data_IF_313277081205
#
_entry.id   IF_313277081205
#
_cell.length_a   1.000
_cell.length_b   1.000
_cell.length_c   1.000
_cell.angle_alpha   90.00
_cell.angle_beta   90.00
_cell.angle_gamma   90.00
#
_symmetry.space_group_name_H-M   'P 1'
#
loop_
_entity.id
_entity.type
_entity.pdbx_description
1 polymer ?
#
# COMPACT_ATOMS: atom_id res chain seq x y z
N UNK A 1 1.58 -6.91 -3.83
CA UNK A 1 1.94 -6.43 -5.17
C UNK A 1 2.97 -5.26 -5.70
N UNK A 2 2.82 -3.93 -4.46
CA UNK A 2 4.00 -3.12 -4.89
C UNK A 2 5.33 -4.13 -4.39
N UNK A 3 5.55 -4.92 -3.71
CA UNK A 3 6.82 -5.65 -3.20
C UNK A 3 7.25 -6.57 -4.88
N UNK A 4 6.22 -7.18 -4.84
CA UNK A 4 6.82 -7.97 -6.53
C UNK A 4 6.79 -7.37 -7.58
N UNK A 5 6.44 -6.11 -7.94
CA UNK A 5 6.92 -4.66 -8.97
C UNK A 5 8.37 -4.59 -8.86
N UNK A 6 8.33 -4.24 -7.29
CA UNK A 6 9.81 -3.74 -7.02
C UNK A 6 10.91 -4.85 -7.48
N UNK A 7 10.28 -5.98 -7.53
CA UNK A 7 11.16 -7.00 -7.43
C UNK A 7 11.42 -7.74 -9.27
N UNK A 8 10.18 -8.07 -9.70
CA UNK A 8 10.23 -8.08 -11.42
C UNK A 8 10.76 -7.28 -12.24
N UNK A 9 10.50 -5.75 -11.41
CA UNK A 9 11.24 -4.78 -12.34
C UNK A 9 12.54 -4.87 -12.45
N UNK A 10 13.34 -4.78 -11.40
CA UNK A 10 14.48 -5.18 -11.02
C UNK A 10 15.41 -6.27 -11.84
N UNK A 11 15.01 -6.54 -12.53
CA UNK A 11 15.39 -7.58 -13.46
C UNK A 11 16.77 -8.21 -13.94
N UNK A 12 17.48 -9.15 -13.80
CA UNK A 12 18.41 -9.76 -14.36
C UNK A 12 19.61 -8.85 -14.76
N UNK A 13 20.14 -7.87 -14.00
CA UNK A 13 21.39 -7.49 -14.79
C UNK A 13 21.51 -6.07 -15.03
N UNK A 14 20.49 -5.22 -13.93
CA UNK A 14 21.17 -3.65 -14.77
C UNK A 14 20.24 -3.03 -12.94
N UNK A 15 20.63 -1.70 -12.49
CA UNK A 15 20.41 -1.26 -11.40
C UNK A 15 19.08 -0.38 -11.67
N UNK A 16 17.93 -0.99 -11.66
CA UNK A 16 16.98 -0.08 -11.70
C UNK A 16 16.95 1.19 -11.13
N UNK A 17 16.70 2.32 -11.82
CA UNK A 17 16.28 3.32 -11.06
C UNK A 17 14.79 3.69 -10.43
N UNK A 18 15.34 3.64 -8.85
CA UNK A 18 14.23 3.97 -8.25
C UNK A 18 13.07 4.99 -8.79
N UNK A 19 13.25 6.02 -9.36
CA UNK A 19 12.25 6.87 -9.85
C UNK A 19 11.35 6.35 -10.78
N UNK A 20 11.90 4.94 -11.57
CA UNK A 20 10.88 4.44 -12.32
C UNK A 20 9.95 3.02 -11.46
N UNK A 21 10.89 2.88 -11.00
CA UNK A 21 10.33 1.25 -10.23
C UNK A 21 9.20 1.65 -9.05
N UNK A 22 9.24 2.78 -8.15
CA UNK A 22 8.55 3.16 -6.98
C UNK A 22 7.21 3.86 -7.84
N UNK A 23 7.28 4.88 -8.21
CA UNK A 23 6.01 5.00 -9.07
C UNK A 23 5.34 4.08 -9.80
N UNK A 24 5.52 2.84 -10.40
CA UNK A 24 5.52 1.59 -10.74
C UNK A 24 4.92 0.94 -10.37
N UNK A 25 5.21 0.73 -8.81
CA UNK A 25 4.64 -0.44 -7.74
C UNK A 25 3.27 0.66 -7.15
N UNK A 26 3.49 1.86 -7.02
CA UNK A 26 2.39 2.57 -6.43
C UNK A 26 1.27 2.34 -7.80
N UNK A 27 1.59 2.64 -8.87
CA UNK A 27 0.61 2.72 -9.89
C UNK A 27 -0.14 1.36 -10.16
N UNK A 28 0.70 0.16 -9.80
CA UNK A 28 0.54 -1.34 -9.91
C UNK A 28 -0.94 -1.83 -9.04
N UNK A 29 -0.27 -1.33 -7.65
CA UNK A 29 -0.88 -1.14 -6.63
C UNK A 29 -2.36 -0.16 -6.68
N UNK A 30 -2.01 0.57 -6.79
CA UNK A 30 -3.96 1.35 -7.23
C UNK A 30 -4.70 0.71 -8.35
N UNK A 31 -3.90 0.12 -9.62
CA UNK A 31 -4.28 -0.31 -10.08
C UNK A 31 -5.74 -1.96 -9.75
N UNK A 32 -4.66 -2.49 -9.25
CA UNK A 32 -5.29 -3.70 -8.22
C UNK A 32 -6.66 -2.99 -6.91
N UNK A 33 -6.17 -2.09 -6.84
CA UNK A 33 -6.80 -1.55 -5.72
C UNK A 33 -7.87 -0.57 -6.76
N UNK A 34 -8.13 -0.04 -7.63
CA UNK A 34 -9.13 0.35 -8.29
C UNK A 34 -10.07 -1.18 -8.99
N UNK A 35 -9.46 -2.17 -9.34
CA UNK A 35 -9.93 -3.29 -9.68
C UNK A 35 -10.97 -3.81 -8.74
N UNK A 36 -10.06 -4.45 -7.42
CA UNK A 36 -10.77 -4.77 -6.29
C UNK A 36 -12.21 -3.99 -5.74
N UNK A 37 -11.81 -2.38 -5.37
CA UNK A 37 -12.73 -1.64 -5.07
C UNK A 37 -13.88 -1.22 -5.97
N UNK A 38 -13.66 -1.47 -7.46
CA UNK A 38 -14.98 -0.89 -7.80
C UNK A 38 -16.00 -1.91 -7.97
N UNK A 39 -15.52 -3.38 -7.90
CA UNK A 39 -16.54 -4.64 -7.30
C UNK A 39 -17.01 -4.47 -5.92
N UNK A 40 -16.01 -4.67 -4.90
CA UNK A 40 -16.12 -4.56 -3.48
C UNK A 40 -17.00 -3.41 -3.13
N UNK A 41 -17.10 -2.54 -3.59
CA UNK A 41 -17.71 -0.93 -3.03
C UNK A 41 -19.19 -1.04 -3.43
N UNK A 42 -19.68 -1.84 -3.97
CA UNK A 42 -20.61 -2.32 -4.13
C UNK A 42 -21.93 -3.33 -3.61
N UNK A 43 -20.95 -3.78 -2.92
CA UNK A 43 -21.49 -4.64 -1.76
C UNK A 43 -21.45 -3.56 -0.02
N UNK A 44 -22.04 -3.96 0.92
CA UNK A 44 -22.38 -3.52 2.03
C UNK A 44 -21.52 -4.28 3.03
N UNK A 45 -21.48 -3.82 4.83
CA UNK A 45 -21.14 -4.48 5.80
C UNK A 45 -20.59 -5.80 5.71
N UNK A 46 -20.98 -7.02 5.94
CA UNK A 46 -20.32 -8.24 6.09
C UNK A 46 -19.55 -8.38 4.85
N UNK A 47 -20.19 -8.43 3.71
CA UNK A 47 -20.46 -8.78 2.46
C UNK A 47 -19.30 -8.64 1.72
N UNK A 48 -18.71 -6.83 2.20
CA UNK A 48 -17.75 -6.14 1.55
C UNK A 48 -16.21 -6.68 2.31
N UNK A 49 -16.51 -7.31 3.59
CA UNK A 49 -15.35 -7.84 3.91
C UNK A 49 -15.09 -9.31 3.07
N UNK A 50 -15.92 -10.08 3.49
CA UNK A 50 -15.93 -11.22 2.56
C UNK A 50 -15.44 -11.04 1.41
N UNK A 51 -15.76 -10.10 0.44
CA UNK A 51 -15.30 -9.75 -0.91
C UNK A 51 -13.84 -9.40 -1.23
N UNK A 52 -13.56 -8.54 -0.58
CA UNK A 52 -12.12 -8.16 -0.38
C UNK A 52 -11.04 -9.23 0.49
N UNK A 53 -11.67 -9.94 1.39
CA UNK A 53 -10.94 -11.00 1.57
C UNK A 53 -10.92 -12.18 0.40
N UNK A 54 -11.46 -12.44 -0.42
CA UNK A 54 -11.79 -13.29 -1.20
C UNK A 54 -10.60 -12.80 -2.40
N UNK A 55 -10.28 -11.45 -2.80
CA UNK A 55 -9.58 -11.25 -3.76
C UNK A 55 -8.35 -10.83 -3.46
N UNK A 56 -8.01 -10.64 -1.74
CA UNK A 56 -6.69 -10.93 -1.13
C UNK A 56 -6.23 -11.99 -1.73
N UNK A 57 -7.36 -13.20 -1.10
CA UNK A 57 -6.78 -15.15 -1.24
C UNK A 57 -6.41 -15.35 -2.76
N UNK A 58 -7.36 -14.69 -3.62
CA UNK A 58 -6.97 -15.00 -5.04
C UNK A 58 -5.63 -13.93 -5.55
N UNK A 59 -5.27 -12.76 -5.16
CA UNK A 59 -3.94 -12.58 -5.30
C UNK A 59 -2.71 -13.72 -4.94
N UNK A 60 -3.66 -13.71 -3.55
CA UNK A 60 -2.24 -14.70 -2.86
C UNK A 60 -1.77 -16.19 -3.29
N UNK A 61 -3.03 -16.88 -3.87
CA UNK A 61 -2.72 -17.64 -4.87
C UNK A 61 -2.17 -17.85 -6.30
N UNK A 62 -2.31 -16.66 -6.88
CA UNK A 62 -1.94 -16.25 -7.93
C UNK A 62 -0.23 -16.01 -7.74
N UNK A 63 0.53 -15.43 -6.92
CA UNK A 63 1.41 -15.39 -6.50
C UNK A 63 2.34 -16.75 -6.15
N UNK A 64 1.65 -17.72 -5.55
CA UNK A 64 2.20 -18.48 -4.52
C UNK A 64 2.10 -20.03 -5.47
N UNK A 65 0.95 -19.81 -6.68
CA UNK A 65 1.18 -21.19 -7.71
C UNK A 65 1.52 -20.64 -8.80
N UNK A 66 1.46 -19.78 -9.51
CA UNK A 66 2.19 -19.53 -10.74
C UNK A 66 3.52 -18.95 -10.60
N UNK A 67 4.38 -19.29 -11.42
CA UNK A 67 6.27 -19.17 -11.51
C UNK A 67 6.04 -17.47 -11.48
N UNK A 68 5.07 -16.93 -11.58
CA UNK A 68 5.37 -15.55 -11.68
C UNK A 68 5.99 -14.98 -9.63
N UNK A 69 5.39 -15.81 -9.01
CA UNK A 69 5.43 -15.36 -7.70
C UNK A 69 6.65 -16.13 -6.81
N UNK A 70 7.58 -16.86 -7.69
CA UNK A 70 8.54 -17.73 -7.33
C UNK A 70 8.23 -18.80 -6.35
N UNK A 71 6.76 -18.90 -6.59
CA UNK A 71 6.27 -20.43 -5.94
C UNK A 71 6.46 -20.02 -4.22
N UNK A 72 6.37 -20.88 -3.43
CA UNK A 72 6.97 -20.91 -1.59
C UNK A 72 7.68 -20.38 -1.13
N UNK A 73 8.92 -20.31 -2.23
CA UNK A 73 10.22 -19.96 -1.85
C UNK A 73 10.49 -18.22 -2.01
N UNK A 74 9.71 -17.36 -3.09
CA UNK A 74 9.58 -16.29 -2.67
C UNK A 74 10.43 -15.48 -4.02
N UNK A 75 10.69 -14.73 -4.30
CA UNK A 75 12.13 -14.02 -5.20
C UNK A 75 12.79 -13.62 -3.94
N UNK A 76 13.65 -13.54 -4.99
CA UNK A 76 15.06 -12.35 -4.01
C UNK A 76 15.52 -11.35 -5.14
N UNK A 77 15.74 -10.10 -4.05
CA UNK A 77 16.09 -9.04 -5.02
C UNK A 77 17.82 -8.93 -4.86
N UNK A 78 17.87 -9.63 -6.22
CA UNK A 78 19.37 -9.65 -6.49
C UNK A 78 20.06 -8.13 -6.55
N UNK A 79 19.21 -7.17 -6.74
CA UNK A 79 20.07 -5.93 -6.73
C UNK A 79 18.65 -4.67 -6.15
N UNK A 80 19.44 -4.58 -5.25
CA UNK A 80 18.41 -3.23 -4.25
C UNK A 80 18.44 -1.52 -5.74
N UNK A 81 17.69 -1.70 -5.64
CA UNK A 81 17.41 -0.09 -6.67
C UNK A 81 18.35 1.01 -6.49
N UNK A 82 18.67 1.98 -6.82
CA UNK A 82 19.73 2.64 -6.29
C UNK A 82 19.20 4.15 -7.38
N UNK A 83 19.11 5.39 -6.77
CA UNK A 83 18.82 6.56 -7.53
C UNK A 83 19.67 7.04 -8.31
N UNK A 84 20.26 6.96 -9.17
CA UNK A 84 21.06 7.30 -10.30
C UNK A 84 20.40 8.82 -10.41
N UNK A 85 20.68 9.82 -10.57
CA UNK A 85 20.39 11.32 -11.41
C UNK A 85 21.62 11.63 -12.41
N UNK A 86 21.98 11.44 -13.40
CA UNK A 86 22.73 12.10 -14.19
C UNK A 86 24.29 11.78 -13.95
N UNK A 87 24.10 9.95 -13.77
CA UNK A 87 25.12 9.18 -13.54
C UNK A 87 26.24 9.13 -12.49
N UNK A 88 25.62 10.04 -11.27
CA UNK A 88 26.18 9.99 -9.93
C UNK A 88 24.95 9.34 -8.72
N UNK A 89 25.36 8.11 -8.22
CA UNK A 89 24.54 7.39 -7.37
C UNK A 89 24.26 8.31 -5.72
N UNK A 90 23.11 9.03 -6.15
CA UNK A 90 22.61 10.04 -4.92
C UNK A 90 22.64 9.23 -3.83
N UNK A 91 21.14 8.09 -4.03
CA UNK A 91 21.23 6.96 -2.34
C UNK A 91 21.23 5.44 -3.23
N UNK A 92 22.08 5.25 -2.48
CA UNK A 92 22.41 3.70 -2.64
C UNK A 92 21.09 2.97 -1.56
N UNK A 93 20.25 2.26 -1.77
CA UNK A 93 19.52 1.38 -0.77
C UNK A 93 20.46 0.72 -0.19
N UNK A 94 21.27 0.49 -0.60
CA UNK A 94 21.95 -1.24 -0.32
C UNK A 94 22.59 -0.59 1.49
N UNK A 95 22.97 1.19 1.62
CA UNK A 95 23.39 1.64 2.98
C UNK A 95 22.12 1.37 3.57
N UNK A 96 22.41 1.23 4.79
CA UNK A 96 21.33 0.91 5.74
C UNK A 96 20.99 2.31 6.40
N UNK A 97 21.59 3.70 6.35
CA UNK A 97 21.40 5.12 6.51
C UNK A 97 20.49 5.77 5.48
N UNK A 98 20.85 5.41 4.12
CA UNK A 98 20.08 5.83 3.25
C UNK A 98 18.69 5.22 3.03
N UNK A 99 18.88 4.20 3.42
CA UNK A 99 17.15 3.33 3.18
C UNK A 99 16.26 4.27 4.41
N UNK A 100 17.38 4.45 6.02
CA UNK A 100 16.59 4.87 6.92
C UNK A 100 15.91 6.34 6.59
N UNK A 101 16.70 7.01 5.88
CA UNK A 101 16.20 8.82 5.29
C UNK A 101 15.34 8.29 4.70
N UNK A 102 15.49 7.73 3.45
CA UNK A 102 14.15 7.26 2.27
C UNK A 102 12.65 6.59 3.30
N UNK A 103 12.69 6.23 3.85
CA UNK A 103 11.60 5.73 4.29
C UNK A 103 10.83 6.52 5.53
N UNK A 104 12.36 7.44 6.36
CA UNK A 104 11.50 8.44 7.76
C UNK A 104 11.10 9.68 6.51
N UNK A 105 11.58 9.96 5.36
CA UNK A 105 11.11 10.61 4.69
C UNK A 105 9.26 10.09 3.59
N UNK A 106 9.40 9.64 3.66
CA UNK A 106 7.99 8.66 2.69
C UNK A 106 7.13 8.39 3.59
N UNK A 107 7.44 8.00 5.35
CA UNK A 107 6.66 8.07 6.48
C UNK A 107 5.83 9.78 6.65
N UNK A 108 6.93 10.52 6.73
CA UNK A 108 6.04 12.06 6.20
C UNK A 108 5.61 12.99 5.55
N UNK A 109 6.02 12.50 4.32
CA UNK A 109 5.35 12.79 2.94
C UNK A 109 4.13 12.26 3.13
N UNK A 110 4.10 10.86 3.72
CA UNK A 110 2.64 9.82 3.31
C UNK A 110 1.77 10.25 4.77
N UNK A 111 1.89 11.09 6.24
CA UNK A 111 1.79 11.51 6.75
C UNK A 111 1.23 12.98 6.27
N UNK A 112 2.13 13.67 5.76
CA UNK A 112 1.64 15.44 5.41
C UNK A 112 0.42 14.80 4.28
N UNK A 113 0.55 13.98 3.22
CA UNK A 113 -0.23 13.72 1.86
C UNK A 113 -1.48 13.50 2.75
N UNK A 114 -2.03 12.59 3.54
CA UNK A 114 -3.10 11.97 4.16
C UNK A 114 -3.61 13.38 4.92
N UNK A 115 -3.08 13.66 6.26
CA UNK A 115 -3.27 15.35 6.81
C UNK A 115 -4.20 15.96 5.85
N UNK A 116 -3.58 16.62 4.40
CA UNK A 116 -3.81 17.49 3.90
C UNK A 116 -5.37 16.94 3.12
N UNK A 117 -5.15 15.39 2.82
CA UNK A 117 -6.74 15.30 1.96
C UNK A 117 -7.60 15.19 2.97
N UNK A 118 -7.39 15.06 4.33
CA UNK A 118 -8.48 14.62 5.32
C UNK A 118 -9.34 16.34 5.97
N UNK A 119 -8.23 17.17 5.94
CA UNK A 119 -8.85 18.04 5.51
C UNK A 119 -9.28 19.02 4.46
N UNK A 120 -8.90 18.79 3.18
CA UNK A 120 -9.54 18.97 1.89
C UNK A 120 -10.90 18.48 1.92
N UNK A 121 -11.54 19.74 0.89
CA UNK A 121 -13.40 18.85 0.37
C UNK A 121 -13.58 17.44 0.30
N UNK A 122 -12.46 16.57 -0.20
CA UNK A 122 -12.60 15.37 -0.51
C UNK A 122 -12.74 14.69 0.99
N UNK A 123 -11.94 14.87 2.08
CA UNK A 123 -12.05 14.20 3.40
C UNK A 123 -13.02 14.93 4.26
N UNK A 124 -13.62 16.18 3.89
CA UNK A 124 -14.88 16.49 4.63
C UNK A 124 -16.29 15.95 3.67
N UNK A 125 -16.16 15.26 3.10
CA UNK A 125 -17.28 14.55 1.87
C UNK A 125 -16.72 12.71 2.54
N UNK A 126 -15.81 12.84 2.93
CA UNK A 126 -15.66 11.41 3.57
C UNK A 126 -16.36 11.32 4.29
N UNK A 127 -15.75 12.03 5.39
CA UNK A 127 -16.47 12.18 6.67
C UNK A 127 -17.63 11.96 6.75
N UNK A 128 -19.09 12.64 6.49
CA UNK A 128 -20.38 12.82 5.83
C UNK A 128 -20.45 11.75 5.55
N UNK A 129 -20.06 10.86 4.67
CA UNK A 129 -20.23 9.65 3.88
C UNK A 129 -20.16 8.62 4.93
N UNK A 130 -19.38 8.62 5.87
CA UNK A 130 -19.26 8.15 7.30
C UNK A 130 -19.89 7.87 8.17
N UNK A 131 -20.69 8.68 8.25
CA UNK A 131 -21.48 9.57 9.31
C UNK A 131 -23.04 9.06 9.27
N UNK A 132 -23.55 9.22 7.29
CA UNK A 132 -24.56 8.78 7.00
C UNK A 132 -24.74 8.78 5.29
N UNK A 133 -24.20 8.20 4.71
CA UNK A 133 -24.16 7.77 3.63
C UNK A 133 -25.22 8.01 2.68
N UNK A 134 -26.77 7.71 3.35
CA UNK A 134 -27.92 8.16 2.99
C UNK A 134 -28.72 9.43 2.52
N UNK A 135 -28.29 10.23 3.56
CA UNK A 135 -28.12 11.81 3.75
C UNK A 135 -27.29 12.35 2.74
N UNK A 136 -25.60 12.14 3.15
CA UNK A 136 -25.15 12.74 1.77
C UNK A 136 -25.70 12.53 0.13
N UNK A 137 -26.20 11.17 0.22
CA UNK A 137 -26.90 10.77 -1.57
C UNK A 137 -28.06 11.79 -1.04
N UNK A 138 -28.64 12.20 -0.25
CA UNK A 138 -30.24 12.60 -0.68
C UNK A 138 -29.69 14.45 -0.72
N UNK A 139 -28.35 14.70 -0.28
CA UNK A 139 -27.69 16.33 -0.57
C UNK A 139 -26.90 16.25 -1.84
N UNK A 140 -26.90 15.18 -2.34
CA UNK A 140 -26.81 15.09 -3.92
C UNK A 140 -25.24 14.50 -4.34
N UNK A 141 -24.64 14.33 -3.26
CA UNK A 141 -23.08 13.74 -3.12
C UNK A 141 -23.29 12.35 -3.92
N UNK A 142 -22.29 12.51 -4.99
CA UNK A 142 -21.91 10.94 -5.82
C UNK A 142 -20.90 10.00 -4.64
N UNK A 143 -21.80 8.93 -3.31
CA UNK A 143 -20.73 8.52 -2.69
C UNK A 143 -20.03 7.50 -3.08
N UNK A 144 -20.04 6.99 -4.15
CA UNK A 144 -19.46 5.69 -4.84
C UNK A 144 -17.94 6.29 -5.41
N UNK A 145 -17.87 7.37 -6.36
CA UNK A 145 -16.35 7.45 -6.71
C UNK A 145 -15.59 8.31 -5.91
N UNK A 146 -15.93 8.47 -4.35
CA UNK A 146 -15.34 8.91 -3.37
C UNK A 146 -14.80 8.01 -2.40
N UNK A 147 -15.64 7.04 -2.60
CA UNK A 147 -15.24 5.38 -1.49
C UNK A 147 -13.91 5.22 -2.81
N UNK A 148 -14.55 4.59 -3.36
CA UNK A 148 -13.31 4.26 -4.83
C UNK A 148 -12.07 4.98 -4.91
N UNK A 149 -12.18 6.87 -4.82
CA UNK A 149 -10.94 7.09 -4.54
C UNK A 149 -10.20 7.03 -3.69
N UNK A 150 -10.87 6.73 -2.29
CA UNK A 150 -10.09 6.84 -0.82
C UNK A 150 -9.34 5.51 -1.09
N UNK A 151 -10.33 4.25 -1.55
CA UNK A 151 -9.53 3.13 -1.99
C UNK A 151 -8.22 2.82 -2.97
N UNK A 152 -8.36 3.41 -3.54
CA UNK A 152 -7.58 3.52 -4.76
C UNK A 152 -6.24 4.09 -3.67
N UNK A 153 -6.14 5.33 -3.56
CA UNK A 153 -5.03 6.16 -3.08
C UNK A 153 -4.95 5.51 -1.73
N UNK A 154 -5.36 5.00 -0.85
CA UNK A 154 -5.01 3.71 0.11
C UNK A 154 -4.24 2.73 -0.25
N UNK A 155 -4.62 1.80 -1.29
CA UNK A 155 -4.23 0.73 -2.09
C UNK A 155 -2.39 1.59 -2.91
N UNK A 156 -2.54 2.50 -3.23
CA UNK A 156 -1.60 3.08 -3.95
C UNK A 156 -0.27 3.52 -2.77
N UNK A 157 -0.67 3.69 -1.43
CA UNK A 157 0.10 3.99 -0.66
C UNK A 157 0.31 2.95 0.25
N UNK A 158 -0.24 1.41 -0.31
CA UNK A 158 0.16 0.17 0.73
C UNK A 158 0.75 -0.18 -0.44
N UNK A 159 0.82 0.09 -1.99
CA UNK A 159 2.06 -0.06 -3.03
C UNK A 159 3.29 0.46 -2.63
N UNK A 160 3.64 1.56 -2.18
CA UNK A 160 4.67 1.96 -1.70
C UNK A 160 5.16 1.53 -0.39
N UNK A 161 4.32 1.40 0.57
CA UNK A 161 4.55 0.17 1.90
C UNK A 161 5.58 -1.03 1.48
N UNK A 162 4.62 -1.74 0.85
CA UNK A 162 4.98 -3.09 -0.07
C UNK A 162 6.88 -2.73 -0.79
N UNK A 163 7.08 -1.93 -1.58
CA UNK A 163 8.04 -1.54 -2.17
C UNK A 163 9.59 -1.70 -1.16
N UNK A 164 9.16 -0.50 -0.14
CA UNK A 164 9.97 -0.40 0.93
C UNK A 164 10.31 -1.47 1.90
N UNK A 165 9.34 -2.18 1.92
CA UNK A 165 9.56 -3.70 2.25
C UNK A 165 10.52 -4.51 1.71
N UNK A 166 9.85 -5.22 0.35
CA UNK A 166 11.10 -5.28 -0.49
C UNK A 166 12.39 -5.49 -0.37
N UNK A 167 12.44 -3.59 -0.61
CA UNK A 167 13.97 -3.47 -0.31
C UNK A 167 14.44 -3.44 1.06
N UNK A 168 13.79 -3.69 1.92
CA UNK A 168 14.37 -3.88 2.97
C UNK A 168 15.38 -5.15 3.28
N UNK A 169 14.10 -6.75 3.26
CA UNK A 169 13.83 -7.31 2.75
C UNK A 169 15.03 -8.63 2.19
N UNK A 170 15.09 -7.46 1.43
CA UNK A 170 15.52 -8.48 0.39
C UNK A 170 15.37 -9.79 -0.74
N UNK A 171 14.25 -9.67 -0.26
CA UNK A 171 13.20 -10.80 -0.41
C UNK A 171 11.65 -10.29 -0.39
N UNK A 172 10.97 -11.40 -1.32
CA UNK A 172 9.43 -11.12 -1.43
C UNK A 172 8.92 -12.20 -1.34
N UNK A 173 7.94 -12.66 -0.23
CA UNK A 173 7.67 -14.02 -0.32
C UNK A 173 5.93 -13.60 -0.01
N UNK A 174 5.43 -14.49 -0.79
CA UNK A 174 3.53 -14.84 -1.34
C UNK A 174 2.99 -14.18 0.20
N UNK A 175 3.69 -14.72 1.39
CA UNK A 175 3.00 -14.90 2.87
C UNK A 175 2.86 -13.40 3.20
N UNK A 176 3.21 -12.37 2.72
CA UNK A 176 3.22 -10.96 2.61
C UNK A 176 1.78 -10.43 2.13
N UNK A 177 1.04 -11.36 1.09
CA UNK A 177 -0.46 -11.32 0.80
C UNK A 177 -1.08 -11.98 1.44
N UNK A 178 -0.59 -12.81 3.14
CA UNK A 178 -1.95 -13.18 3.70
C UNK A 178 -2.58 -12.54 4.16
N UNK A 179 -3.44 -12.82 4.45
CA UNK A 179 -4.72 -12.29 5.44
C UNK A 179 -4.35 -11.96 6.98
N UNK A 180 -2.96 -12.58 7.55
CA UNK A 180 -2.78 -12.86 9.17
C UNK A 180 -1.67 -11.14 9.05
N UNK A 181 -1.17 -10.73 7.43
CA UNK A 181 -0.69 -9.65 7.91
C UNK A 181 -1.51 -8.15 7.31
N UNK A 182 -2.76 -8.45 7.22
CA UNK A 182 -4.16 -7.50 7.07
C UNK A 182 -4.78 -7.35 8.67
N UNK A 183 -4.46 -8.75 9.19
CA UNK A 183 -4.77 -8.63 10.57
C UNK A 183 -4.01 -7.89 11.76
N UNK A 184 -2.58 -8.09 11.65
CA UNK A 184 -1.63 -7.40 12.51
C UNK A 184 -1.33 -6.07 11.64
N UNK A 185 -1.76 -5.46 10.83
CA UNK A 185 -2.16 -4.14 10.80
C UNK A 185 -3.27 -3.77 10.90
N UNK A 186 -4.03 -3.90 10.95
CA UNK A 186 -5.22 -3.88 11.94
C UNK A 186 -5.58 -4.01 13.17
N UNK A 187 -4.99 -4.75 13.83
CA UNK A 187 -4.25 -4.43 15.26
C UNK A 187 -3.80 -3.20 15.63
N UNK A 188 -2.92 -3.17 14.60
CA UNK A 188 -1.96 -2.27 15.01
C UNK A 188 -2.97 -0.33 15.01
N UNK A 189 -3.71 -0.70 14.16
CA UNK A 189 -4.77 0.93 14.64
C UNK A 189 -5.94 0.73 15.31
N UNK A 190 -6.10 -0.18 15.60
CA UNK A 190 -7.16 -0.52 16.93
C UNK A 190 -6.11 0.04 18.09
N UNK A 191 -4.88 -0.89 18.35
CA UNK A 191 -4.32 -0.03 19.26
C UNK A 191 -3.59 1.35 19.48
N UNK A 192 -3.50 1.73 18.31
CA UNK A 192 -2.97 3.00 18.35
C UNK A 192 -4.56 3.92 18.19
N UNK A 193 -5.65 3.65 18.07
CA UNK A 193 -6.79 4.33 18.30
C UNK A 193 -7.68 4.51 17.18
N UNK A 194 -9.08 4.18 16.40
CA UNK A 194 -9.37 4.07 15.49
C UNK A 194 -10.15 5.59 15.28
N UNK A 195 -9.60 6.60 14.03
CA UNK A 195 -10.10 7.96 13.74
C UNK A 195 -9.15 8.91 13.64
N UNK A 196 -8.15 8.76 14.23
CA UNK A 196 -6.82 9.79 14.67
C UNK A 196 -5.36 8.90 13.66
N UNK A 197 -5.27 9.93 12.71
CA UNK A 197 -3.56 9.45 11.89
C UNK A 197 -2.47 9.54 13.16
N UNK A 198 -2.70 9.77 14.05
CA UNK A 198 -1.30 9.84 15.11
C UNK A 198 -1.50 8.39 15.94
N UNK A 199 -2.52 8.07 15.68
CA UNK A 199 -2.68 6.83 16.43
C UNK A 199 -2.23 5.84 15.52
N UNK A 200 -2.27 5.50 14.61
CA UNK A 200 -2.27 4.58 13.76
C UNK A 200 -0.38 4.44 13.80
N UNK A 201 0.36 5.72 13.83
CA UNK A 201 1.92 5.98 14.21
C UNK A 201 2.46 5.59 15.20
N UNK A 202 1.74 5.49 16.58
CA UNK A 202 2.00 5.31 17.91
C UNK A 202 1.91 3.65 17.96
N UNK A 203 0.32 3.18 17.21
CA UNK A 203 -0.27 1.88 17.38
C UNK A 203 1.28 0.95 16.84
N UNK A 204 1.63 1.27 15.54
CA UNK A 204 2.26 0.68 14.70
C UNK A 204 3.79 0.66 15.70
N UNK A 205 3.90 1.93 16.61
CA UNK A 205 5.26 1.92 16.94
C UNK A 205 5.60 0.84 18.25
N UNK A 206 4.15 1.18 19.43
CA UNK A 206 3.62 0.11 20.17
C UNK A 206 3.64 -1.32 19.74
N UNK A 207 3.41 -1.78 18.66
CA UNK A 207 3.50 -3.02 18.31
C UNK A 207 4.47 -3.77 17.91
N UNK A 208 5.31 -3.04 17.66
CA UNK A 208 6.93 -3.33 16.87
C UNK A 208 7.74 -3.32 18.14
N UNK A 209 7.67 -2.89 19.48
CA UNK A 209 8.58 -2.80 20.53
C UNK A 209 8.29 -3.82 21.47
#
# INVERSE_FOLDING_TARGET
IGAYVAVLGSGDGGAASLVWLLPAAMAAAAGYALFVGALSLRTKGIYFIMVTLAFAQMAYFVFHDTGLGGGSDGIFLYSKPVLEIGGNTLINLNDKRHYYYVVAVSLILTYALLALLARSRFGHALTGIRVNEQRMRAAGFATYPYKLAAFVIAGALAGLAGFLLAVKDGAVNPELLSWHESGAVLLMIILGGIGSLRGAVIGAAAFTL
#
